data_IF_730740833039
#
_entry.id   IF_730740833039
#
_cell.length_a   1.000
_cell.length_b   1.000
_cell.length_c   1.000
_cell.angle_alpha   90.00
_cell.angle_beta   90.00
_cell.angle_gamma   90.00
#
_symmetry.space_group_name_H-M   'P 1'
#
loop_
_entity.id
_entity.type
_entity.pdbx_description
1 polymer ?
#
# COMPACT_ATOMS: atom_id res chain seq x y z
N UNK A 1 -0.08 22.21 17.44
CA UNK A 1 0.50 23.63 17.18
C UNK A 1 1.13 23.31 15.95
N UNK A 2 1.08 23.82 14.60
CA UNK A 2 1.44 23.27 13.65
C UNK A 2 2.55 23.56 13.30
N UNK A 3 3.76 22.45 13.15
CA UNK A 3 4.97 23.03 13.23
C UNK A 3 5.64 23.91 11.89
N UNK A 4 4.68 24.05 10.71
CA UNK A 4 5.08 24.53 9.50
C UNK A 4 4.91 25.92 9.39
N UNK A 5 3.91 26.53 10.54
CA UNK A 5 3.72 27.97 10.62
C UNK A 5 5.39 28.50 11.35
N UNK A 6 5.49 28.15 12.46
CA UNK A 6 7.28 28.06 13.03
C UNK A 6 8.30 27.89 11.98
N UNK A 7 8.19 27.40 10.94
CA UNK A 7 9.24 27.27 9.35
C UNK A 7 9.02 28.46 8.86
N UNK A 8 8.18 29.08 8.34
CA UNK A 8 7.96 30.19 7.57
C UNK A 8 6.46 30.95 8.10
N UNK A 9 6.41 32.21 8.24
CA UNK A 9 5.41 33.03 9.00
C UNK A 9 4.66 33.55 7.58
N UNK A 10 5.50 32.96 6.16
CA UNK A 10 4.43 33.58 5.34
C UNK A 10 3.63 32.55 4.64
N UNK A 11 3.69 31.02 5.44
CA UNK A 11 2.88 30.07 4.94
C UNK A 11 2.52 29.86 5.86
N UNK A 12 0.32 29.86 5.78
CA UNK A 12 -0.31 29.27 6.66
C UNK A 12 -1.00 28.12 6.14
N UNK A 13 -0.87 27.28 7.16
CA UNK A 13 -1.82 25.38 6.81
C UNK A 13 -3.19 25.77 7.41
N UNK A 14 -4.23 25.88 6.82
CA UNK A 14 -5.86 25.54 6.70
C UNK A 14 -6.28 24.40 6.92
N UNK A 15 -7.54 24.11 6.75
CA UNK A 15 -8.19 23.02 6.85
C UNK A 15 -8.38 22.71 5.19
N UNK A 16 -8.56 24.03 4.28
CA UNK A 16 -8.65 24.04 3.10
C UNK A 16 -7.48 24.05 2.04
N UNK A 17 -6.39 24.10 2.90
CA UNK A 17 -5.52 24.17 1.67
C UNK A 17 -4.10 24.73 2.41
N UNK A 18 -3.13 25.55 1.77
CA UNK A 18 -1.95 26.49 1.84
C UNK A 18 -2.03 27.91 1.73
N UNK A 19 -2.45 28.43 2.67
CA UNK A 19 -2.32 30.07 2.05
C UNK A 19 -0.63 30.68 2.36
N UNK A 20 -0.07 30.87 1.15
CA UNK A 20 1.13 32.10 1.23
C UNK A 20 0.81 33.66 0.74
N UNK A 21 1.88 34.22 1.78
CA UNK A 21 1.49 35.59 1.30
C UNK A 21 2.04 36.02 0.03
N UNK A 22 1.74 37.10 -0.15
CA UNK A 22 1.98 37.72 -1.88
C UNK A 22 3.24 37.99 -1.70
N UNK A 23 3.94 38.18 -0.90
CA UNK A 23 5.29 38.52 -0.69
C UNK A 23 6.62 37.60 -0.55
N UNK A 24 6.42 36.46 -0.87
CA UNK A 24 7.10 35.16 -0.39
C UNK A 24 7.74 34.88 -1.80
N UNK A 25 9.42 35.13 -1.42
CA UNK A 25 10.19 34.78 -2.32
C UNK A 25 10.40 33.44 -2.87
N UNK A 26 11.00 33.43 -4.05
CA UNK A 26 11.18 32.14 -4.69
C UNK A 26 11.91 31.01 -4.04
N UNK A 27 12.98 31.86 -3.13
CA UNK A 27 13.98 31.19 -2.07
C UNK A 27 12.89 30.84 -1.48
N UNK A 28 12.67 31.53 -0.21
CA UNK A 28 11.81 31.02 0.50
C UNK A 28 10.78 29.80 0.23
N UNK A 29 9.97 29.77 -1.12
CA UNK A 29 9.33 28.90 -1.33
C UNK A 29 10.00 27.66 -1.62
N UNK A 30 10.92 28.04 -2.18
CA UNK A 30 11.82 26.55 -2.05
C UNK A 30 12.38 26.01 -1.04
N UNK A 31 12.66 26.34 -0.29
CA UNK A 31 12.88 25.97 1.17
C UNK A 31 12.24 25.48 1.96
N UNK A 32 10.51 25.44 1.92
CA UNK A 32 9.47 25.16 2.67
C UNK A 32 8.79 24.06 1.21
N UNK A 33 9.33 23.65 0.10
CA UNK A 33 8.99 22.57 -0.46
C UNK A 33 9.02 21.05 0.38
N UNK A 34 10.43 20.83 0.89
CA UNK A 34 10.91 19.71 1.73
C UNK A 34 10.28 19.76 2.75
N UNK A 35 9.56 20.44 4.10
CA UNK A 35 8.59 20.43 4.60
C UNK A 35 7.34 19.82 4.56
N UNK A 36 6.59 20.25 3.78
CA UNK A 36 5.29 19.68 2.72
C UNK A 36 5.36 18.31 2.80
N UNK A 37 6.62 18.22 1.84
CA UNK A 37 7.18 16.12 1.94
C UNK A 37 6.86 15.69 2.83
N UNK A 38 7.97 16.14 4.64
CA UNK A 38 7.84 15.47 5.56
C UNK A 38 6.50 15.43 6.37
N UNK A 39 6.08 16.20 5.92
CA UNK A 39 4.29 16.43 6.87
C UNK A 39 3.76 15.68 5.98
N UNK A 40 3.29 15.35 4.38
CA UNK A 40 2.73 14.34 3.91
C UNK A 40 3.03 13.22 4.03
N UNK A 41 4.45 12.87 4.22
CA UNK A 41 5.28 11.49 5.01
C UNK A 41 4.86 10.92 5.64
N UNK A 42 5.01 11.62 6.96
CA UNK A 42 4.30 11.12 8.31
C UNK A 42 2.92 11.21 8.57
N UNK A 43 1.84 12.02 8.37
CA UNK A 43 1.23 12.02 7.80
C UNK A 43 -0.05 10.52 7.86
N UNK A 44 0.34 10.16 6.81
CA UNK A 44 0.05 8.49 6.45
C UNK A 44 0.80 7.39 7.60
N UNK A 45 1.58 7.77 7.83
CA UNK A 45 2.00 7.00 9.32
C UNK A 45 1.82 7.22 10.38
N UNK A 46 1.55 8.35 10.71
CA UNK A 46 0.57 8.56 11.61
C UNK A 46 -0.73 8.35 12.79
N UNK A 47 -1.32 8.43 11.43
CA UNK A 47 -2.63 8.15 11.44
C UNK A 47 -2.51 6.18 11.45
N UNK A 48 -1.57 5.48 10.84
CA UNK A 48 -1.80 4.10 10.92
C UNK A 48 -1.20 3.82 12.25
N UNK A 49 -0.15 4.20 12.69
CA UNK A 49 0.54 4.26 14.06
C UNK A 49 -0.69 4.54 15.14
N UNK A 50 -1.47 5.23 15.08
CA UNK A 50 -2.46 5.65 15.94
C UNK A 50 -4.25 5.24 16.09
N UNK A 51 -4.45 4.66 14.63
CA UNK A 51 -5.23 3.38 14.99
C UNK A 51 -4.45 2.27 14.89
N UNK A 52 -3.49 1.48 14.86
CA UNK A 52 -3.06 0.34 15.63
C UNK A 52 -2.69 0.65 17.03
N UNK A 53 -2.24 1.81 17.52
CA UNK A 53 -2.34 2.45 18.64
C UNK A 53 -3.45 1.68 20.00
N UNK A 54 -4.68 2.26 18.79
CA UNK A 54 -6.33 2.16 19.39
C UNK A 54 -6.54 0.54 19.49
N UNK A 55 -5.92 -0.64 18.87
CA UNK A 55 -6.44 -1.59 19.12
C UNK A 55 -6.53 -2.37 20.31
N UNK A 56 -5.35 -1.56 21.24
CA UNK A 56 -5.34 -1.85 22.64
C UNK A 56 -6.31 -1.50 23.79
N UNK A 57 -7.45 -0.85 22.97
CA UNK A 57 -7.97 -0.53 24.05
C UNK A 57 -9.47 -0.94 23.79
N UNK A 58 -9.53 -2.27 22.49
CA UNK A 58 -10.06 -3.51 22.16
C UNK A 58 -10.43 -4.48 23.63
N UNK A 59 -11.72 -4.41 23.60
CA UNK A 59 -12.40 -5.59 24.41
C UNK A 59 -11.17 -6.62 24.55
N UNK A 60 -10.71 -7.13 25.67
CA UNK A 60 -9.98 -8.47 25.03
C UNK A 60 -10.40 -9.82 25.28
N UNK A 61 -11.63 -9.48 25.32
CA UNK A 61 -12.93 -10.58 24.96
C UNK A 61 -13.04 -11.10 23.81
N UNK A 62 -12.82 -12.36 23.08
CA UNK A 62 -12.99 -12.94 21.62
C UNK A 62 -14.73 -12.91 22.39
N UNK A 63 -15.03 -12.40 20.94
CA UNK A 63 -16.38 -13.26 20.86
C UNK A 63 -16.49 -14.56 20.71
N UNK A 64 -17.62 -15.24 21.41
CA UNK A 64 -17.82 -16.44 21.40
C UNK A 64 -17.87 -17.09 20.36
N UNK A 65 -16.80 -18.12 19.67
CA UNK A 65 -16.64 -18.77 18.32
C UNK A 65 -15.93 -17.87 17.67
N UNK A 66 -14.93 -16.79 18.10
CA UNK A 66 -13.71 -16.25 17.28
C UNK A 66 -12.86 -16.26 18.17
N UNK A 67 -12.74 -16.91 19.24
CA UNK A 67 -11.37 -17.20 20.12
C UNK A 67 -10.15 -17.39 19.34
N UNK A 68 -9.79 -17.59 18.30
CA UNK A 68 -8.42 -17.96 17.20
C UNK A 68 -8.35 -16.12 15.85
N UNK A 69 -9.43 -15.40 15.98
CA UNK A 69 -8.86 -14.54 15.87
C UNK A 69 -8.38 -12.61 16.21
N UNK A 70 -7.30 -12.72 15.63
CA UNK A 70 -6.65 -11.37 16.11
C UNK A 70 -8.33 -10.27 16.35
N UNK A 71 -7.77 -9.91 17.92
CA UNK A 71 -8.69 -8.93 17.71
C UNK A 71 -8.67 -7.54 16.81
N UNK A 72 -9.83 -7.44 16.17
CA UNK A 72 -9.90 -6.83 14.88
C UNK A 72 -10.59 -5.05 15.88
N UNK A 73 -10.38 -4.05 15.38
CA UNK A 73 -10.57 -2.89 15.80
C UNK A 73 -12.15 -2.70 15.64
N UNK A 74 -13.14 -2.57 16.77
CA UNK A 74 -13.92 -2.63 16.62
C UNK A 74 -14.61 -1.70 15.89
N UNK A 75 -15.43 -2.03 14.61
CA UNK A 75 -15.90 -0.99 13.87
C UNK A 75 -16.81 0.28 14.55
N UNK A 76 -16.91 0.27 15.96
CA UNK A 76 -17.60 1.76 16.26
C UNK A 76 -16.67 2.88 16.52
N UNK A 77 -15.22 2.15 16.44
CA UNK A 77 -13.66 2.77 16.25
C UNK A 77 -13.47 3.56 14.93
N UNK A 78 -13.57 2.59 14.06
CA UNK A 78 -13.12 3.52 12.96
C UNK A 78 -14.32 4.51 12.52
N UNK A 79 -15.48 3.84 12.83
CA UNK A 79 -16.17 5.11 12.80
C UNK A 79 -15.97 6.37 13.29
N UNK A 80 -15.55 6.76 14.73
CA UNK A 80 -14.67 7.43 15.38
C UNK A 80 -13.68 8.36 14.47
N UNK A 81 -13.04 7.02 14.02
CA UNK A 81 -11.65 8.15 13.24
C UNK A 81 -11.96 8.18 12.14
N UNK A 82 -13.39 7.75 11.06
CA UNK A 82 -14.24 8.57 10.24
C UNK A 82 -14.37 9.67 10.17
N UNK A 83 -15.39 9.99 11.53
CA UNK A 83 -15.41 11.40 11.51
C UNK A 83 -14.60 12.46 11.75
N UNK A 84 -13.45 12.21 13.06
CA UNK A 84 -12.45 12.51 13.35
C UNK A 84 -11.65 12.67 12.36
N UNK A 85 -11.11 12.30 11.50
CA UNK A 85 -10.11 12.54 9.98
C UNK A 85 -10.92 12.84 9.04
N UNK A 86 -12.28 12.55 8.59
CA UNK A 86 -12.56 12.71 7.32
C UNK A 86 -11.98 11.79 6.30
N UNK A 87 -11.52 10.77 6.75
CA UNK A 87 -11.14 10.03 6.02
C UNK A 87 -11.92 8.68 5.42
N UNK A 88 -12.16 8.09 4.27
CA UNK A 88 -13.11 7.23 4.13
C UNK A 88 -11.72 6.02 4.61
N UNK A 89 -12.76 4.52 5.10
CA UNK A 89 -12.99 3.36 5.40
C UNK A 89 -11.30 2.45 4.79
N UNK A 90 -11.58 2.76 3.17
CA UNK A 90 -10.54 2.41 2.81
C UNK A 90 -9.23 3.09 2.87
N UNK A 91 -9.19 4.44 3.24
CA UNK A 91 -7.91 5.14 3.11
C UNK A 91 -7.11 4.54 4.91
N UNK A 92 -7.93 4.64 5.65
CA UNK A 92 -7.97 4.03 6.97
C UNK A 92 -7.27 2.99 7.53
N UNK A 93 -7.77 2.15 6.88
CA UNK A 93 -7.31 0.74 6.57
C UNK A 93 -6.04 0.22 5.67
N UNK A 94 -5.45 1.22 4.63
CA UNK A 94 -4.30 0.99 4.17
C UNK A 94 -3.22 1.24 4.69
N UNK A 95 -3.70 2.61 5.83
CA UNK A 95 -2.67 3.61 7.05
C UNK A 95 -2.24 2.87 7.83
N UNK A 96 -3.25 1.68 8.39
CA UNK A 96 -2.59 1.02 9.49
C UNK A 96 -2.22 -0.53 9.23
N UNK A 97 -2.53 -0.74 7.97
CA UNK A 97 -1.80 -1.84 6.94
C UNK A 97 -0.38 -1.56 6.74
N UNK A 98 -0.44 -0.87 6.02
CA UNK A 98 1.31 0.05 6.10
C UNK A 98 2.00 0.29 7.20
N UNK A 99 1.39 0.87 8.21
CA UNK A 99 2.25 1.08 9.47
C UNK A 99 2.00 -0.24 10.52
N UNK A 100 1.61 -1.46 10.27
CA UNK A 100 1.37 -2.64 10.85
C UNK A 100 2.88 -3.19 10.05
N UNK A 101 2.52 -3.60 9.13
CA UNK A 101 3.57 -4.22 8.35
C UNK A 101 5.44 -3.67 8.04
N UNK A 102 4.97 -1.90 7.76
CA UNK A 102 6.33 -1.80 7.60
C UNK A 102 6.90 -1.16 9.31
N UNK A 103 7.43 -1.57 9.85
CA UNK A 103 8.23 -1.30 11.56
C UNK A 103 8.82 -0.13 10.99
N UNK A 104 8.29 0.81 12.19
CA UNK A 104 9.67 2.04 12.40
C UNK A 104 10.86 1.90 12.15
N UNK A 105 11.84 1.00 12.45
CA UNK A 105 12.97 0.34 11.91
C UNK A 105 13.28 0.24 10.39
N UNK A 106 11.93 0.35 9.88
CA UNK A 106 12.51 -0.02 8.38
C UNK A 106 12.37 1.14 7.70
N UNK A 107 10.97 2.12 8.51
CA UNK A 107 10.93 3.39 7.69
C UNK A 107 11.84 4.27 7.78
N UNK A 108 12.20 4.87 6.40
CA UNK A 108 13.07 6.09 5.67
C UNK A 108 12.72 7.29 5.32
N UNK A 109 12.89 8.41 5.77
CA UNK A 109 12.31 9.41 5.51
C UNK A 109 12.56 9.87 4.34
N UNK A 110 13.81 9.90 3.43
CA UNK A 110 13.50 9.72 2.15
C UNK A 110 12.73 9.28 0.94
N UNK A 111 12.09 7.88 1.53
CA UNK A 111 11.14 7.32 0.66
C UNK A 111 9.69 8.11 1.17
N UNK A 112 8.72 7.93 0.03
CA UNK A 112 7.27 8.41 0.90
C UNK A 112 6.59 7.55 1.19
N UNK A 113 5.65 7.67 1.39
CA UNK A 113 4.46 6.82 1.88
C UNK A 113 4.03 5.57 1.36
N UNK A 114 3.63 6.18 0.21
CA UNK A 114 3.68 4.81 -1.01
C UNK A 114 4.93 3.85 -1.47
N UNK A 115 6.38 4.33 -1.67
CA UNK A 115 7.50 3.74 -1.67
C UNK A 115 7.30 2.41 -0.55
N UNK A 116 6.79 2.73 0.99
CA UNK A 116 6.91 1.77 2.14
C UNK A 116 5.39 1.39 1.64
N UNK A 117 4.40 2.00 1.34
CA UNK A 117 2.82 0.52 1.11
C UNK A 117 3.75 -0.08 -0.35
N UNK A 118 4.41 -0.29 -1.16
CA UNK A 118 4.70 -1.14 -1.89
C UNK A 118 5.55 -2.18 -1.35
N UNK A 119 6.03 -1.62 -0.29
CA UNK A 119 7.17 -3.13 0.58
C UNK A 119 6.12 -3.58 1.43
N UNK A 120 5.08 -3.62 1.95
CA UNK A 120 4.24 -3.70 3.17
C UNK A 120 3.90 -5.24 2.73
N UNK A 121 3.49 -5.85 1.57
CA UNK A 121 3.68 -7.27 1.47
C UNK A 121 4.89 -8.28 1.90
N UNK A 122 6.18 -7.73 1.89
CA UNK A 122 7.73 -8.06 1.84
C UNK A 122 7.70 -8.54 3.34
N UNK A 123 8.69 -9.28 3.63
CA UNK A 123 9.62 -9.51 4.82
C UNK A 123 9.83 -8.40 5.50
N UNK A 124 10.27 -8.11 6.77
CA UNK A 124 11.20 -7.59 7.10
C UNK A 124 12.87 -7.32 6.18
N UNK A 125 13.32 -7.90 6.15
CA UNK A 125 14.91 -8.23 5.36
C UNK A 125 14.74 -7.63 4.54
N UNK A 126 13.82 -8.08 3.13
CA UNK A 126 13.26 -7.70 1.79
C UNK A 126 12.84 -6.48 1.80
N UNK A 127 12.31 -5.60 2.94
CA UNK A 127 12.32 -4.25 2.93
C UNK A 127 13.11 -3.49 3.15
N UNK A 128 14.27 -4.17 3.96
CA UNK A 128 15.53 -3.06 4.25
C UNK A 128 16.21 -3.38 2.97
N UNK A 129 16.17 -4.35 1.85
CA UNK A 129 17.34 -4.45 0.88
C UNK A 129 16.39 -3.52 -0.14
N UNK A 130 15.25 -3.84 -0.32
CA UNK A 130 14.94 -2.57 -1.24
C UNK A 130 14.57 -0.85 -1.06
N UNK A 131 14.41 -1.07 0.36
CA UNK A 131 14.84 0.60 1.02
C UNK A 131 16.38 0.84 0.03
N UNK A 132 17.59 0.05 1.02
CA UNK A 132 18.78 0.18 0.45
C UNK A 132 19.29 0.22 -0.85
N UNK A 133 18.46 -0.47 -1.77
CA UNK A 133 18.56 -0.48 -2.97
C UNK A 133 17.96 0.61 -3.73
N UNK A 134 16.98 1.20 -3.40
CA UNK A 134 16.19 2.55 -3.65
C UNK A 134 16.72 3.86 -2.95
N UNK A 135 17.36 3.96 -1.86
CA UNK A 135 18.41 5.17 -2.28
C UNK A 135 19.79 5.00 -2.68
N UNK A 136 20.48 4.03 -3.11
CA UNK A 136 21.87 3.77 -4.08
C UNK A 136 20.95 4.31 -5.07
N UNK A 137 19.82 3.87 -5.58
CA UNK A 137 19.73 3.94 -7.34
C UNK A 137 19.58 6.03 -7.34
N UNK A 138 18.74 6.25 -6.32
CA UNK A 138 18.31 7.72 -5.74
C UNK A 138 19.91 8.69 -5.83
N UNK A 139 20.81 7.90 -5.36
CA UNK A 139 22.08 8.78 -5.08
C UNK A 139 22.76 8.52 -6.30
N UNK A 140 22.64 7.15 -6.95
CA UNK A 140 23.35 7.81 -8.61
C UNK A 140 22.37 7.89 -9.97
N UNK A 141 21.59 9.49 -9.20
CA UNK A 141 20.68 10.34 -10.46
C UNK A 141 19.86 9.15 -10.99
N UNK A 142 19.46 8.22 -10.34
CA UNK A 142 18.27 7.00 -11.28
C UNK A 142 17.10 6.94 -10.01
N UNK A 143 16.56 7.90 -10.04
CA UNK A 143 15.43 8.05 -9.71
C UNK A 143 14.41 6.71 -9.20
N UNK A 144 14.22 6.15 -8.04
CA UNK A 144 13.28 4.82 -7.79
C UNK A 144 12.01 6.04 -7.51
N UNK A 145 10.75 5.51 -8.30
CA UNK A 145 9.92 6.19 -8.70
C UNK A 145 9.08 4.55 -8.09
N UNK A 146 7.58 4.99 -7.57
CA UNK A 146 6.96 3.92 -6.68
C UNK A 146 6.46 3.04 -7.73
N UNK A 147 6.45 3.42 -9.02
CA UNK A 147 5.88 2.56 -10.27
C UNK A 147 6.98 1.83 -10.36
N UNK A 148 8.13 2.37 -10.57
CA UNK A 148 9.27 1.40 -11.01
C UNK A 148 9.99 0.10 -9.93
N UNK A 149 9.74 0.55 -8.35
CA UNK A 149 9.88 -0.07 -7.51
C UNK A 149 8.63 -0.88 -7.32
N UNK A 150 7.89 -1.11 -7.45
CA UNK A 150 6.79 -2.04 -7.51
C UNK A 150 7.02 -2.85 -8.57
N UNK A 151 6.98 -2.78 -9.93
CA UNK A 151 7.71 -3.41 -10.82
C UNK A 151 8.46 -4.14 -10.79
N UNK A 152 10.11 -3.48 -9.89
CA UNK A 152 11.26 -4.31 -10.00
C UNK A 152 10.89 -5.61 -8.81
N UNK A 153 10.39 -5.45 -7.93
CA UNK A 153 9.97 -6.03 -6.60
C UNK A 153 9.12 -7.26 -7.87
N UNK A 154 8.53 -6.95 -8.43
CA UNK A 154 7.61 -8.27 -9.08
C UNK A 154 8.50 -8.80 -9.92
N UNK A 155 9.75 -8.69 -10.31
CA UNK A 155 10.47 -8.94 -11.64
C UNK A 155 11.65 -9.91 -10.41
N UNK A 156 11.73 -9.42 -9.33
CA UNK A 156 12.82 -9.66 -8.48
C UNK A 156 14.60 -8.97 -8.98
N UNK A 157 14.41 -7.99 -9.49
CA UNK A 157 15.36 -7.48 -9.88
C UNK A 157 15.55 -5.85 -10.46
N UNK A 158 16.35 -5.04 -9.75
CA UNK A 158 16.10 -3.36 -10.76
C UNK A 158 16.33 -3.13 -11.55
N UNK A 159 14.42 -2.68 -12.63
CA UNK A 159 14.26 -2.37 -13.37
C UNK A 159 14.71 -0.79 -14.14
N UNK A 160 15.51 -0.33 -14.99
CA UNK A 160 15.99 0.54 -15.86
C UNK A 160 14.70 1.52 -16.15
N UNK A 161 14.94 2.93 -16.42
CA UNK A 161 13.64 3.38 -17.04
C UNK A 161 13.18 3.30 -18.14
N UNK A 162 14.50 2.49 -19.23
CA UNK A 162 13.80 2.01 -20.45
C UNK A 162 13.33 0.62 -20.68
N UNK A 163 13.63 0.02 -19.77
CA UNK A 163 13.05 -1.34 -19.21
C UNK A 163 11.21 -1.22 -19.00
N UNK A 164 11.16 -0.19 -17.96
CA UNK A 164 9.49 0.21 -17.71
C UNK A 164 8.95 1.25 -18.08
N UNK A 165 9.47 1.98 -19.45
CA UNK A 165 9.06 2.16 -20.47
C UNK A 165 8.84 0.93 -21.66
N UNK A 166 9.70 0.05 -21.92
CA UNK A 166 9.48 -0.71 -22.56
C UNK A 166 8.25 -2.34 -22.46
N UNK A 167 7.47 -1.78 -20.98
CA UNK A 167 6.93 -3.11 -20.40
C UNK A 167 5.14 -2.72 -20.85
N UNK A 168 5.53 -4.29 -21.78
CA UNK A 168 3.85 -4.70 -22.41
C UNK A 168 3.03 -3.91 -21.45
N UNK A 169 2.41 -4.12 -20.20
CA UNK A 169 1.33 -3.80 -18.79
C UNK A 169 1.37 -2.41 -19.20
N UNK A 170 2.41 -1.28 -20.66
CA UNK A 170 2.23 0.12 -20.53
C UNK A 170 2.20 0.31 -22.25
N UNK A 171 2.01 -0.21 -22.91
CA UNK A 171 1.87 -0.78 -23.97
C UNK A 171 0.78 -1.19 -24.56
N UNK A 172 -0.57 -1.14 -23.54
CA UNK A 172 -1.59 -1.63 -24.13
C UNK A 172 -1.78 -2.65 -24.10
N UNK A 173 -0.49 -4.07 -24.16
CA UNK A 173 -1.09 -5.37 -23.92
C UNK A 173 -1.38 -5.97 -22.48
N UNK A 174 -1.91 -6.32 -22.56
CA UNK A 174 -3.21 -6.66 -21.49
C UNK A 174 -1.70 -8.13 -20.25
N UNK A 175 -1.04 -7.83 -19.50
CA UNK A 175 -0.12 -8.59 -18.63
C UNK A 175 -1.45 -9.61 -18.19
N UNK A 176 -1.53 -10.84 -18.72
CA UNK A 176 -2.48 -11.81 -18.37
C UNK A 176 -1.62 -12.59 -17.41
N UNK A 177 -0.02 -12.60 -17.12
CA UNK A 177 0.76 -13.69 -15.93
C UNK A 177 -0.32 -13.28 -14.86
N UNK A 178 -0.32 -12.26 -13.97
CA UNK A 178 -1.20 -12.14 -12.81
C UNK A 178 -2.18 -12.43 -12.42
N UNK A 179 -3.29 -12.62 -14.18
CA UNK A 179 -4.21 -13.20 -13.48
C UNK A 179 -4.16 -14.53 -13.44
N UNK A 180 -3.72 -15.31 -14.35
CA UNK A 180 -2.91 -16.88 -14.83
C UNK A 180 -2.57 -16.99 -13.18
N UNK A 181 -1.97 -16.70 -12.43
CA UNK A 181 -0.65 -16.83 -11.28
C UNK A 181 -1.80 -16.72 -10.04
N UNK A 182 -3.13 -15.97 -10.26
CA UNK A 182 -4.04 -15.49 -9.21
C UNK A 182 -4.97 -16.93 -9.40
N UNK A 183 -5.54 -17.49 -10.84
CA UNK A 183 -6.06 -18.76 -10.94
C UNK A 183 -5.66 -19.71 -10.48
N UNK A 184 -4.46 -20.17 -10.42
CA UNK A 184 -3.28 -21.33 -10.23
C UNK A 184 -3.26 -21.27 -8.77
N UNK A 185 -3.39 -20.50 -8.25
CA UNK A 185 -2.51 -20.25 -6.69
C UNK A 185 -3.97 -20.09 -6.08
N UNK A 186 -4.99 -19.71 -6.47
CA UNK A 186 -6.88 -20.01 -5.76
C UNK A 186 -7.08 -21.52 -6.07
N UNK A 187 -6.64 -22.39 -7.36
CA UNK A 187 -6.89 -23.74 -7.64
C UNK A 187 -5.91 -24.29 -6.94
N UNK A 188 -4.83 -23.96 -6.46
CA UNK A 188 -3.62 -24.66 -5.47
C UNK A 188 -4.35 -24.37 -4.21
N UNK A 189 -5.48 -23.76 -3.87
CA UNK A 189 -5.75 -23.48 -1.74
C UNK A 189 -7.16 -24.46 -1.80
N UNK A 190 -7.34 -24.05 -3.22
CA UNK A 190 -9.09 -25.23 -3.06
C UNK A 190 -8.59 -26.25 -3.05
N UNK A 191 -7.71 -26.78 -3.72
CA UNK A 191 -7.00 -28.51 -4.09
C UNK A 191 -6.64 -28.90 -2.43
N UNK A 192 -5.45 -27.78 -1.64
CA UNK A 192 -5.23 -28.41 -0.58
C UNK A 192 -6.85 -28.63 0.68
N UNK A 193 -7.02 -27.89 0.43
CA UNK A 193 -8.59 -27.82 1.42
C UNK A 193 -9.56 -28.90 1.00
N UNK A 194 -9.08 -29.61 0.18
CA UNK A 194 -9.91 -30.73 -0.47
C UNK A 194 -11.32 -30.35 -1.23
N UNK A 195 -11.55 -29.45 -1.39
CA UNK A 195 -12.63 -29.41 -1.80
C UNK A 195 -13.27 -30.05 -3.08
N UNK A 196 -12.10 -30.74 -3.69
CA UNK A 196 -12.63 -32.18 -5.04
C UNK A 196 -13.28 -33.33 -3.99
N UNK A 197 -13.11 -33.43 -2.83
CA UNK A 197 -13.21 -34.26 -2.09
C UNK A 197 -15.25 -34.36 -1.51
N UNK A 198 -15.27 -32.42 -1.05
CA UNK A 198 -16.44 -32.40 -0.66
C UNK A 198 -17.46 -31.48 -1.62
N UNK A 199 -16.84 -31.23 -2.41
CA UNK A 199 -17.78 -30.14 -3.57
C UNK A 199 -18.93 -31.23 -4.22
N UNK A 200 -20.38 -30.83 -4.43
CA UNK A 200 -21.02 -31.56 -4.64
C UNK A 200 -21.57 -31.51 -6.12
N UNK A 201 -22.10 -32.24 -6.98
CA UNK A 201 -22.00 -32.23 -8.49
C UNK A 201 -22.46 -30.73 -9.04
N UNK A 202 -23.28 -30.37 -8.89
CA UNK A 202 -23.84 -28.93 -8.78
C UNK A 202 -22.75 -27.80 -8.73
N UNK A 203 -22.14 -27.94 -7.54
CA UNK A 203 -20.83 -26.77 -7.28
C UNK A 203 -19.63 -27.09 -8.68
N UNK A 204 -19.48 -29.01 -8.66
CA UNK A 204 -18.41 -29.11 -9.89
C UNK A 204 -19.03 -28.50 -11.41
N UNK A 205 -20.22 -28.66 -11.60
CA UNK A 205 -20.65 -28.60 -12.41
C UNK A 205 -20.65 -26.72 -13.23
N UNK A 206 -21.22 -26.45 -11.77
CA UNK A 206 -20.75 -24.52 -11.52
C UNK A 206 -19.40 -24.35 -12.46
N UNK A 207 -18.52 -24.17 -11.55
CA UNK A 207 -17.32 -24.11 -11.92
C UNK A 207 -16.43 -24.26 -13.29
N UNK A 208 -17.47 -26.02 -13.72
CA UNK A 208 -16.80 -26.26 -15.21
C UNK A 208 -17.14 -24.81 -16.06
N UNK A 209 -18.23 -24.49 -15.66
CA UNK A 209 -19.06 -23.02 -16.50
C UNK A 209 -18.38 -22.64 -16.23
N UNK A 210 -18.27 -21.86 -15.12
CA UNK A 210 -17.13 -20.45 -14.85
C UNK A 210 -15.62 -20.51 -15.48
N UNK A 211 -15.16 -21.91 -15.63
CA UNK A 211 -14.03 -21.74 -16.11
C UNK A 211 -13.67 -21.93 -17.78
N UNK A 212 -14.82 -22.35 -18.78
CA UNK A 212 -15.47 -22.50 -19.98
C UNK A 212 -14.38 -21.62 -20.79
N UNK A 213 -14.89 -20.19 -20.43
CA UNK A 213 -14.37 -19.23 -21.24
C UNK A 213 -12.36 -19.24 -21.41
N UNK A 214 -12.04 -19.57 -19.93
CA UNK A 214 -10.28 -19.79 -20.08
C UNK A 214 -9.98 -20.68 -20.72
N UNK A 215 -10.40 -22.29 -21.25
CA UNK A 215 -10.43 -23.15 -22.19
C UNK A 215 -10.86 -23.03 -23.96
N UNK A 216 -11.79 -22.07 -23.62
CA UNK A 216 -12.21 -21.42 -25.15
C UNK A 216 -11.16 -20.37 -25.46
N UNK A 217 -10.17 -19.36 -24.69
CA UNK A 217 -9.61 -19.02 -25.24
C UNK A 217 -8.15 -19.35 -25.39
N UNK A 218 -8.20 -20.37 -24.35
CA UNK A 218 -7.05 -21.70 -25.10
C UNK A 218 -6.79 -21.92 -26.12
N UNK A 219 -8.19 -22.90 -26.81
CA UNK A 219 -8.29 -23.04 -28.08
C UNK A 219 -8.04 -22.10 -29.15
N UNK A 220 -8.51 -21.00 -28.97
CA UNK A 220 -8.32 -19.88 -30.14
C UNK A 220 -6.85 -19.13 -30.15
N UNK A 221 -5.97 -19.61 -29.06
CA UNK A 221 -4.60 -19.36 -29.65
C UNK A 221 -3.74 -20.63 -29.66
#
# INVERSE_FOLDING_TARGET
>A
MNDLETINPKAHVTTLGLEIADDMTFEEWNEFAPHLGDAALALGFAIGDWLIYGERFAPQRPLPGFENMPAKVPHERYQAALLATRLDIATLHNFAYVARNVPRSVRHELLSFEHHRALARLDATDQRQWIATSLAENDAGRRMSVRRLRRSIEVGRVLTSAELQADPADAGIVNHIPFVNRLVGWWGRMRAEGWLKTATKEQRAALKRDLQPIIDIHREL
#
